data_IF_513834203830
#
_entry.id   IF_513834203830
#
_cell.length_a   1.000
_cell.length_b   1.000
_cell.length_c   1.000
_cell.angle_alpha   90.00
_cell.angle_beta   90.00
_cell.angle_gamma   90.00
#
_symmetry.space_group_name_H-M   'P 1'
#
loop_
_entity.id
_entity.type
_entity.pdbx_description
1 polymer ?
#
# COMPACT_ATOMS: atom_id res chain seq x y z
N UNK A 1 6.34 -6.94 1.51
CA UNK A 1 8.04 -6.28 1.43
C UNK A 1 8.44 -5.80 2.58
N UNK A 2 7.61 -5.13 3.42
CA UNK A 2 7.93 -4.23 4.42
C UNK A 2 7.55 -5.25 5.75
N UNK A 3 6.75 -6.39 5.83
CA UNK A 3 6.05 -6.84 6.86
C UNK A 3 7.06 -7.50 7.71
N UNK A 4 6.97 -7.30 9.60
CA UNK A 4 7.60 -7.65 9.80
C UNK A 4 9.12 -6.83 10.25
N UNK A 5 9.31 -6.06 9.49
CA UNK A 5 10.28 -4.43 9.85
C UNK A 5 9.74 -3.16 10.63
N UNK A 6 11.43 -3.53 11.24
CA UNK A 6 10.70 -2.35 12.08
C UNK A 6 10.81 -0.86 11.21
N UNK A 7 10.81 0.63 11.63
CA UNK A 7 10.70 1.46 11.55
C UNK A 7 11.90 1.76 10.66
N UNK A 8 12.76 2.21 11.44
CA UNK A 8 14.51 1.97 10.95
C UNK A 8 14.61 1.60 9.24
N UNK A 9 14.33 0.39 9.42
CA UNK A 9 14.42 -0.53 8.33
C UNK A 9 13.14 0.01 7.02
N UNK A 10 12.38 0.13 7.37
CA UNK A 10 11.00 0.71 6.37
C UNK A 10 11.58 1.95 5.81
N UNK A 11 11.87 2.84 6.31
CA UNK A 11 12.72 4.20 6.09
C UNK A 11 13.76 3.86 5.21
N UNK A 12 14.77 2.84 5.30
CA UNK A 12 15.72 2.57 4.98
C UNK A 12 15.25 2.23 3.35
N UNK A 13 14.43 1.38 3.46
CA UNK A 13 14.06 0.04 2.20
C UNK A 13 13.42 1.30 1.14
N UNK A 14 12.46 2.31 2.12
CA UNK A 14 11.81 2.88 0.88
C UNK A 14 12.83 4.05 0.32
N UNK A 15 13.70 4.32 0.71
CA UNK A 15 14.62 5.15 0.59
C UNK A 15 15.41 4.72 -0.38
N UNK A 16 15.87 3.26 -0.20
CA UNK A 16 16.82 2.32 -1.52
C UNK A 16 15.74 2.74 -2.51
N UNK A 17 14.74 1.74 -2.75
CA UNK A 17 13.46 1.92 -3.63
C UNK A 17 13.62 3.07 -4.46
N UNK A 18 13.38 4.23 -3.81
CA UNK A 18 13.26 5.77 -4.30
C UNK A 18 14.68 5.86 -5.36
N UNK A 19 16.08 5.71 -4.42
CA UNK A 19 16.93 5.60 -5.40
C UNK A 19 16.79 4.99 -6.45
N UNK A 20 16.31 3.53 -6.83
CA UNK A 20 16.79 2.23 -7.97
C UNK A 20 15.89 3.28 -8.77
N UNK A 21 14.09 3.83 -8.05
CA UNK A 21 13.46 4.80 -9.39
C UNK A 21 14.07 5.81 -9.60
N UNK A 22 14.91 6.36 -9.88
CA UNK A 22 15.28 7.75 -9.98
C UNK A 22 15.48 7.12 -11.77
N UNK A 23 16.50 5.69 -12.11
CA UNK A 23 16.56 5.98 -13.31
C UNK A 23 15.79 4.68 -13.55
N UNK A 24 14.73 3.95 -12.98
CA UNK A 24 14.54 2.47 -13.27
C UNK A 24 13.10 2.70 -13.06
N UNK A 25 12.07 1.76 -13.27
CA UNK A 25 10.66 1.17 -12.62
C UNK A 25 10.98 0.27 -11.84
N UNK A 26 10.19 1.01 -10.89
CA UNK A 26 10.06 -0.33 -9.34
C UNK A 26 8.74 -0.63 -9.34
N UNK A 27 8.61 -2.01 -8.94
CA UNK A 27 6.69 -2.56 -8.39
C UNK A 27 7.23 -3.21 -7.53
N UNK A 28 6.69 -2.48 -6.61
CA UNK A 28 6.21 -3.43 -5.68
C UNK A 28 5.17 -3.81 -4.89
N UNK A 29 4.89 -5.05 -4.78
CA UNK A 29 3.29 -5.28 -3.84
C UNK A 29 3.64 -5.60 -2.63
N UNK A 30 2.66 -4.33 -1.88
CA UNK A 30 2.85 -4.10 -0.53
C UNK A 30 1.03 -4.12 0.31
N UNK A 31 0.56 -4.48 1.18
CA UNK A 31 -0.51 -4.27 2.18
C UNK A 31 -0.51 -2.91 2.88
N UNK A 32 0.86 -2.83 2.91
CA UNK A 32 1.05 -1.20 3.94
C UNK A 32 0.56 0.66 3.59
N UNK A 33 -0.44 0.52 3.55
CA UNK A 33 -0.58 2.00 3.23
C UNK A 33 -0.04 2.70 3.84
N UNK A 34 0.63 3.12 4.81
CA UNK A 34 1.45 4.25 5.35
C UNK A 34 2.74 4.26 4.43
N UNK A 35 3.54 2.80 4.52
CA UNK A 35 4.86 2.63 3.61
C UNK A 35 4.43 3.04 2.14
N UNK A 36 3.25 2.80 1.60
CA UNK A 36 3.01 3.56 0.01
C UNK A 36 3.04 4.81 0.11
N UNK A 37 2.21 5.41 1.17
CA UNK A 37 1.80 6.95 0.91
C UNK A 37 3.32 7.59 0.98
N UNK A 38 4.42 6.76 1.97
CA UNK A 38 5.24 7.68 2.18
C UNK A 38 6.45 7.56 0.83
N UNK A 39 6.27 6.56 -0.22
CA UNK A 39 7.09 5.94 -1.38
C UNK A 39 6.42 5.70 -2.42
N UNK A 40 5.93 5.30 -2.47
CA UNK A 40 4.93 5.40 -3.99
C UNK A 40 4.30 6.26 -4.80
N UNK A 41 4.45 6.43 -6.16
CA UNK A 41 4.06 7.56 -6.83
C UNK A 41 2.94 7.50 -7.28
N UNK A 42 2.51 5.79 -7.71
CA UNK A 42 1.41 5.45 -8.18
C UNK A 42 0.97 4.09 -7.47
N UNK A 43 -0.61 4.09 -7.42
CA UNK A 43 -0.54 2.79 -6.48
C UNK A 43 -2.05 2.07 -7.11
N UNK A 44 -1.67 1.14 -7.52
CA UNK A 44 -2.77 0.05 -7.86
C UNK A 44 -3.29 -0.88 -7.39
N UNK A 45 -4.48 -0.49 -7.03
CA UNK A 45 -5.12 -1.31 -6.08
C UNK A 45 -6.08 -3.10 -6.91
N UNK A 46 -5.69 -4.19 -6.70
CA UNK A 46 -6.56 -5.27 -7.47
C UNK A 46 -7.27 -5.81 -6.27
N UNK A 47 -8.29 -6.08 -6.61
CA UNK A 47 -9.19 -6.59 -5.61
C UNK A 47 -10.03 -7.81 -6.65
N UNK A 48 -10.33 -9.04 -6.12
CA UNK A 48 -10.83 -10.65 -6.98
C UNK A 48 -10.14 -10.71 -8.33
N UNK A 49 -8.75 -10.60 -8.62
CA UNK A 49 -8.01 -10.64 -9.74
C UNK A 49 -8.10 -9.26 -10.74
N UNK A 50 -8.86 -8.24 -10.23
CA UNK A 50 -9.71 -6.70 -11.18
C UNK A 50 -8.82 -5.56 -10.47
N UNK A 51 -8.29 -4.83 -11.50
CA UNK A 51 -7.93 -3.77 -10.87
C UNK A 51 -9.23 -2.56 -10.34
N UNK A 52 -9.08 -2.44 -9.12
CA UNK A 52 -9.95 -1.39 -8.37
C UNK A 52 -10.26 -0.23 -8.66
N UNK A 53 -8.92 0.31 -8.75
CA UNK A 53 -8.71 1.76 -8.58
C UNK A 53 -6.82 1.95 -8.56
N UNK A 54 -6.72 3.10 -9.48
CA UNK A 54 -5.37 3.45 -10.11
C UNK A 54 -5.35 5.13 -9.87
N UNK A 55 -4.24 5.32 -8.91
CA UNK A 55 -3.87 6.84 -8.90
C UNK A 55 -2.90 6.66 -7.64
N UNK A 56 -2.72 8.40 -7.12
CA UNK A 56 -1.85 8.50 -6.36
C UNK A 56 -2.59 7.96 -4.72
N UNK A 57 -1.20 7.52 -3.79
CA UNK A 57 -2.16 6.96 -2.73
C UNK A 57 -2.55 7.69 -1.72
N UNK A 58 -2.77 9.03 -2.04
CA UNK A 58 -3.81 10.15 -1.21
C UNK A 58 -4.93 9.84 -2.05
N UNK A 59 -5.14 9.40 -3.43
CA UNK A 59 -6.43 9.26 -3.86
C UNK A 59 -7.14 8.19 -3.98
N UNK A 60 -6.25 7.01 -3.52
CA UNK A 60 -6.49 5.68 -3.38
C UNK A 60 -7.01 5.78 -1.68
N UNK A 61 -6.51 6.37 -0.75
CA UNK A 61 -6.82 6.87 0.09
C UNK A 61 -8.63 6.79 0.75
N UNK A 62 -8.66 8.01 -0.07
CA UNK A 62 -9.41 8.86 -0.46
C UNK A 62 -10.86 8.17 -1.50
N UNK A 63 -10.47 6.73 -2.30
CA UNK A 63 -11.61 6.12 -2.75
C UNK A 63 -12.38 5.01 -2.26
N UNK A 64 -14.22 5.62 -1.96
CA UNK A 64 -14.80 4.99 -1.18
C UNK A 64 -14.71 3.50 -1.67
N UNK A 65 -14.58 3.00 -2.82
CA UNK A 65 -14.40 1.32 -2.94
C UNK A 65 -13.39 1.08 -2.57
N UNK A 66 -12.19 1.65 -2.24
CA UNK A 66 -11.38 1.09 -2.04
C UNK A 66 -11.25 0.90 -0.11
N UNK A 67 -12.12 2.07 0.30
CA UNK A 67 -12.35 2.28 1.54
C UNK A 67 -12.75 0.92 2.02
N UNK A 68 -13.91 0.61 1.03
CA UNK A 68 -15.06 -0.48 1.32
C UNK A 68 -14.61 -1.84 1.87
N UNK A 69 -13.43 -1.89 0.56
CA UNK A 69 -12.99 -3.40 0.50
C UNK A 69 -11.89 -3.45 1.71
N UNK A 70 -11.22 -2.47 2.21
CA UNK A 70 -10.14 -2.46 2.57
C UNK A 70 -10.46 -2.16 4.23
N UNK A 71 -11.25 -1.48 4.46
CA UNK A 71 -12.15 -1.19 6.02
C UNK A 71 -12.85 -2.49 6.24
N UNK A 72 -13.74 -3.09 5.12
CA UNK A 72 -14.28 -4.55 5.44
C UNK A 72 -13.83 -5.37 6.28
N UNK A 73 -13.09 -5.72 5.61
CA UNK A 73 -11.83 -6.90 5.20
C UNK A 73 -11.31 -6.44 7.14
N UNK A 74 -10.91 -5.45 7.29
CA UNK A 74 -9.99 -5.04 8.89
C UNK A 74 -11.22 -4.77 9.70
N UNK A 75 -12.62 -4.58 9.41
CA UNK A 75 -13.73 -4.46 10.21
C UNK A 75 -13.53 -5.69 10.73
N UNK A 76 -13.85 -6.95 9.99
CA UNK A 76 -14.11 -8.65 9.90
C UNK A 76 -13.10 -9.05 10.59
N UNK A 77 -11.90 -8.47 10.35
CA UNK A 77 -11.15 -9.04 11.31
C UNK A 77 -10.66 -8.91 12.60
N UNK A 78 -11.03 -7.32 12.62
CA UNK A 78 -11.21 -6.78 14.56
C UNK A 78 -12.54 -7.00 15.41
N UNK A 79 -13.76 -8.09 13.95
CA UNK A 79 -14.93 -8.53 15.37
C UNK A 79 -14.55 -10.03 15.35
N UNK A 80 -13.75 -10.62 14.76
CA UNK A 80 -13.03 -12.21 14.91
C UNK A 80 -13.11 -12.65 16.37
N UNK A 81 -12.47 -11.82 16.85
CA UNK A 81 -11.85 -12.12 18.10
C UNK A 81 -13.25 -12.25 19.63
N UNK A 82 -14.15 -11.66 19.05
CA UNK A 82 -15.34 -11.85 20.24
C UNK A 82 -15.94 -12.89 20.01
#
# INVERSE_FOLDING_TARGET
PVAGMGAEERQATGELLQRIAADRTVVVVEHDMDFMRAFATTVTVLAAGKVLAEGTAAEIQADPKVQQVYLGTAAETEETPR
#
